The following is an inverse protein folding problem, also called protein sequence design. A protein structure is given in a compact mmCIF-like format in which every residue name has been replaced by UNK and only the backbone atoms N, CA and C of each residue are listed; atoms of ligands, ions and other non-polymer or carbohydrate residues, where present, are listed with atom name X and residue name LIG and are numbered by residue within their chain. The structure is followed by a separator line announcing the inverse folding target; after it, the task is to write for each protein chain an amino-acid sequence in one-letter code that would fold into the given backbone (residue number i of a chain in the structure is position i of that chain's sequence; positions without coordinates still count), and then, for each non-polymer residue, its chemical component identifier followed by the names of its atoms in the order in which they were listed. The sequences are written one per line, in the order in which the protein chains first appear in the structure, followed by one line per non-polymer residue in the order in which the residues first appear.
data_IF_047352446899
#
_entry.id   IF_047352446899
#
_cell.length_a   1.000
_cell.length_b   1.000
_cell.length_c   1.000
_cell.angle_alpha   90.00
_cell.angle_beta   90.00
_cell.angle_gamma   90.00
#
_symmetry.space_group_name_H-M   'P 1'
#
loop_
_entity.id
_entity.type
_entity.pdbx_description
1 polymer ?
#
# COMPACT_ATOMS: atom_id res chain seq x y z
N UNK A 1 48.96 -1.65 -46.50
CA UNK A 1 47.75 -0.87 -46.15
C UNK A 1 45.80 -1.54 -46.45
N UNK A 2 45.08 -0.90 -46.20
CA UNK A 2 44.94 -0.80 -44.70
C UNK A 2 43.12 -1.83 -44.41
N UNK A 3 42.83 -1.94 -42.96
CA UNK A 3 43.66 -1.58 -41.46
C UNK A 3 42.29 -2.08 -40.82
N UNK A 4 42.56 -2.81 -39.37
CA UNK A 4 41.76 -3.26 -38.61
C UNK A 4 41.08 -2.31 -38.43
N UNK A 5 39.49 -2.00 -38.32
CA UNK A 5 38.59 -1.00 -37.38
C UNK A 5 38.06 -1.48 -36.30
N UNK A 6 38.39 -1.96 -34.99
CA UNK A 6 37.66 -1.92 -34.04
C UNK A 6 37.16 -0.97 -33.98
N UNK A 7 35.59 -1.46 -33.98
CA UNK A 7 34.44 -0.77 -33.56
C UNK A 7 34.50 -0.20 -32.35
N UNK A 8 35.24 0.28 -31.72
CA UNK A 8 34.91 0.91 -30.35
C UNK A 8 33.56 1.36 -30.55
N UNK A 9 32.68 1.00 -30.53
CA UNK A 9 31.38 1.59 -29.88
C UNK A 9 31.66 2.61 -28.52
N UNK A 10 31.86 3.76 -29.41
CA UNK A 10 31.75 5.14 -28.67
C UNK A 10 30.28 5.15 -27.63
N UNK A 11 30.46 4.72 -26.35
CA UNK A 11 29.87 5.05 -25.50
C UNK A 11 29.00 6.51 -25.33
N UNK A 12 27.62 6.37 -25.70
CA UNK A 12 27.52 7.67 -26.14
C UNK A 12 27.50 8.36 -24.80
N UNK A 13 27.97 10.35 -25.06
CA UNK A 13 28.20 10.74 -23.66
C UNK A 13 27.34 10.53 -22.92
N UNK A 14 27.67 10.08 -21.42
CA UNK A 14 26.15 10.20 -19.85
C UNK A 14 25.35 11.21 -19.97
N UNK A 15 24.01 11.09 -19.92
CA UNK A 15 23.31 12.39 -19.74
C UNK A 15 23.44 12.42 -18.66
N UNK A 16 23.07 13.67 -17.80
CA UNK A 16 22.83 14.52 -17.17
C UNK A 16 21.40 14.18 -16.48
N UNK A 17 21.37 13.89 -15.39
CA UNK A 17 19.80 13.73 -14.19
C UNK A 17 19.59 14.86 -14.55
N UNK A 18 18.10 14.66 -13.72
CA UNK A 18 16.80 15.38 -13.54
C UNK A 18 17.69 16.47 -12.38
N UNK A 19 17.26 17.97 -12.12
CA UNK A 19 17.72 18.86 -11.36
C UNK A 19 16.46 17.77 -9.87
N UNK A 20 17.42 18.03 -8.76
CA UNK A 20 18.63 19.05 -8.28
C UNK A 20 20.07 18.42 -8.55
N UNK A 21 19.96 17.38 -9.15
CA UNK A 21 21.26 16.34 -9.38
C UNK A 21 21.77 16.60 -10.83
N UNK A 22 21.42 17.17 -11.44
CA UNK A 22 22.08 17.43 -12.99
C UNK A 22 23.40 18.19 -12.64
N UNK A 23 23.76 18.56 -13.94
CA UNK A 23 25.44 18.90 -13.93
C UNK A 23 25.70 20.52 -13.15
N UNK A 24 24.14 21.24 -13.43
CA UNK A 24 24.31 22.42 -12.54
C UNK A 24 24.00 22.35 -11.16
N UNK A 25 24.59 21.52 -9.94
CA UNK A 25 24.65 20.83 -8.59
C UNK A 25 25.41 21.59 -8.29
N UNK A 26 25.71 22.84 -7.38
CA UNK A 26 26.50 23.66 -7.10
C UNK A 26 27.42 22.56 -5.85
N UNK A 27 28.57 22.98 -5.93
CA UNK A 27 29.70 21.63 -5.06
C UNK A 27 29.43 20.21 -4.74
N UNK A 28 29.01 19.59 -6.02
CA UNK A 28 29.06 18.49 -6.29
C UNK A 28 30.41 17.93 -6.42
N UNK A 29 30.65 16.71 -5.46
CA UNK A 29 32.44 16.18 -5.24
C UNK A 29 32.17 14.68 -5.96
N UNK A 30 31.05 14.28 -6.01
CA UNK A 30 31.19 12.62 -6.68
C UNK A 30 29.87 12.51 -7.32
N UNK A 31 30.12 12.09 -9.15
CA UNK A 31 29.37 11.58 -9.81
C UNK A 31 28.66 10.18 -9.43
N UNK A 32 27.49 10.14 -8.86
CA UNK A 32 27.14 8.52 -9.05
C UNK A 32 26.70 8.23 -10.66
N UNK A 33 27.00 7.08 -11.35
CA UNK A 33 26.21 6.70 -12.21
C UNK A 33 25.27 5.40 -12.65
N UNK A 34 24.02 5.46 -12.70
CA UNK A 34 23.05 4.74 -12.76
C UNK A 34 23.47 3.65 -13.17
N UNK A 35 22.67 2.36 -13.83
CA UNK A 35 22.49 1.45 -14.96
C UNK A 35 22.15 1.72 -16.03
N UNK A 36 21.37 2.50 -16.12
CA UNK A 36 21.42 3.41 -17.57
C UNK A 36 21.84 4.23 -17.84
N UNK A 37 23.28 4.53 -17.35
CA UNK A 37 23.86 5.23 -17.66
C UNK A 37 23.81 7.00 -17.80
N UNK A 38 22.99 7.28 -16.86
CA UNK A 38 22.58 8.66 -16.16
C UNK A 38 23.38 9.07 -14.66
N UNK A 39 23.95 10.34 -14.87
CA UNK A 39 24.85 10.49 -13.95
C UNK A 39 24.03 12.14 -13.41
N UNK A 40 24.76 11.46 -12.02
CA UNK A 40 23.64 12.70 -10.19
C UNK A 40 24.93 13.07 -10.08
N UNK A 41 24.87 14.11 -10.14
CA UNK A 41 26.08 15.25 -9.49
C UNK A 41 25.44 15.37 -7.92
N UNK A 42 26.82 14.78 -6.85
CA UNK A 42 25.91 14.87 -5.82
C UNK A 42 27.33 14.74 -4.46
N UNK A 43 27.16 14.98 -2.93
CA UNK A 43 27.74 15.16 -2.23
C UNK A 43 28.02 14.39 -1.64
N UNK A 44 29.23 13.39 -1.37
CA UNK A 44 30.02 12.21 -0.61
C UNK A 44 29.99 12.18 0.85
N UNK A 45 30.02 13.74 1.08
CA UNK A 45 30.03 12.98 2.46
C UNK A 45 28.32 12.73 3.31
N UNK A 46 27.42 13.18 2.29
CA UNK A 46 25.72 13.28 2.39
C UNK A 46 25.87 11.60 2.23
N UNK A 47 26.46 11.02 1.13
CA UNK A 47 25.99 9.63 1.40
C UNK A 47 26.90 8.61 2.44
N UNK A 48 28.21 9.11 2.86
CA UNK A 48 28.77 8.52 4.05
C UNK A 48 28.00 8.54 5.28
N UNK A 49 27.35 9.61 5.72
CA UNK A 49 26.36 9.94 6.38
C UNK A 49 25.12 8.97 6.70
N UNK A 50 24.60 9.13 5.64
CA UNK A 50 23.61 8.02 5.43
C UNK A 50 23.46 6.88 5.41
N UNK A 51 24.68 6.00 5.31
CA UNK A 51 25.11 4.55 4.29
C UNK A 51 26.45 4.10 4.75
N UNK A 52 26.65 3.38 5.40
CA UNK A 52 27.98 2.53 5.58
C UNK A 52 28.66 1.43 4.31
N UNK A 53 27.44 1.51 4.09
CA UNK A 53 27.90 0.82 2.22
C UNK A 53 28.72 2.09 1.08
N UNK A 54 28.01 2.93 1.81
CA UNK A 54 28.75 3.96 0.91
C UNK A 54 30.09 4.93 1.35
N UNK A 55 30.02 4.80 2.75
CA UNK A 55 30.87 5.05 3.62
C UNK A 55 32.70 3.81 2.89
N UNK A 56 32.20 2.67 2.60
CA UNK A 56 33.25 2.10 2.52
C UNK A 56 33.33 2.06 1.14
N UNK A 57 32.60 1.95 -0.28
CA UNK A 57 32.42 2.37 -1.48
C UNK A 57 33.23 3.61 -2.32
N UNK A 58 32.92 4.94 -1.41
CA UNK A 58 33.60 5.83 -1.18
C UNK A 58 35.36 5.75 -1.07
N UNK A 59 35.40 5.50 -0.06
CA UNK A 59 37.27 4.97 0.93
C UNK A 59 38.06 3.79 0.01
N UNK A 60 36.94 3.11 -1.02
CA UNK A 60 37.83 2.14 -1.97
C UNK A 60 37.94 3.12 -3.23
N UNK A 61 37.25 3.50 -3.72
CA UNK A 61 37.11 5.16 -4.85
C UNK A 61 38.47 5.45 -4.37
N UNK A 62 38.34 6.36 -2.89
CA UNK A 62 39.75 7.29 -3.41
C UNK A 62 41.01 6.59 -3.35
N UNK A 63 40.95 5.40 -2.88
CA UNK A 63 42.51 4.94 -2.96
C UNK A 63 42.50 3.87 -4.42
N UNK A 64 42.08 4.25 -5.01
CA UNK A 64 42.02 4.05 -6.54
C UNK A 64 42.04 4.84 -7.43
N UNK A 65 41.43 6.31 -7.15
CA UNK A 65 42.09 7.50 -7.76
C UNK A 65 43.34 8.26 -7.46
N UNK A 66 43.65 7.73 -6.24
CA UNK A 66 45.35 8.34 -5.96
C UNK A 66 46.23 7.73 -6.63
N UNK A 67 46.10 6.49 -7.51
CA UNK A 67 46.92 5.77 -8.12
C UNK A 67 46.67 6.26 -9.81
N UNK A 68 45.53 7.39 -9.71
CA UNK A 68 45.56 7.66 -11.45
C UNK A 68 45.51 9.41 -10.97
N UNK A 69 46.63 9.95 -11.50
CA UNK A 69 47.36 11.04 -11.78
C UNK A 69 46.36 12.33 -12.66
N UNK A 70 45.59 13.21 -12.08
CA UNK A 70 45.46 14.28 -12.50
C UNK A 70 44.58 14.64 -14.12
N UNK A 71 43.54 14.79 -14.25
CA UNK A 71 42.62 15.73 -15.08
C UNK A 71 41.27 15.86 -13.95
N UNK A 72 41.24 17.25 -13.76
CA UNK A 72 39.87 17.55 -12.79
C UNK A 72 38.28 17.15 -13.40
N UNK A 73 38.52 16.14 -13.22
CA UNK A 73 37.08 15.78 -13.37
C UNK A 73 36.62 14.75 -12.02
N UNK A 74 35.26 15.00 -11.39
CA UNK A 74 34.88 14.36 -10.71
C UNK A 74 34.79 13.15 -10.40
N UNK A 75 35.13 12.31 -9.28
CA UNK A 75 34.92 11.17 -9.22
C UNK A 75 33.86 10.07 -9.43
N UNK A 76 33.65 9.23 -10.37
CA UNK A 76 32.56 8.59 -10.64
C UNK A 76 32.52 7.16 -10.10
N UNK A 77 31.29 7.12 -9.44
CA UNK A 77 30.71 5.84 -8.92
C UNK A 77 29.42 5.11 -9.53
N UNK A 78 30.16 4.16 -10.51
CA UNK A 78 28.97 3.06 -11.08
C UNK A 78 27.91 2.35 -9.96
N UNK A 79 27.00 2.70 -10.07
CA UNK A 79 25.37 1.66 -8.97
C UNK A 79 24.75 1.20 -9.94
N UNK A 80 24.10 0.28 -9.56
CA UNK A 80 23.27 -0.83 -10.33
C UNK A 80 21.96 -0.56 -10.42
N UNK A 81 21.42 0.55 -9.71
CA UNK A 81 19.83 1.72 -9.34
C UNK A 81 19.98 1.85 -11.23
N UNK A 82 18.38 1.86 -11.12
CA UNK A 82 17.98 2.72 -11.99
C UNK A 82 18.03 4.18 -12.00
N UNK A 83 18.19 5.89 -12.78
CA UNK A 83 18.03 6.64 -12.99
C UNK A 83 17.21 6.99 -11.88
N UNK A 84 15.73 6.17 -12.15
CA UNK A 84 14.50 6.76 -11.79
C UNK A 84 14.46 6.23 -9.95
N UNK A 85 15.12 4.87 -9.87
CA UNK A 85 15.57 4.37 -8.38
C UNK A 85 16.42 5.34 -7.34
N UNK A 86 17.61 6.25 -8.35
CA UNK A 86 18.84 6.79 -7.75
C UNK A 86 18.09 8.17 -7.63
N UNK A 87 16.93 8.73 -8.87
CA UNK A 87 16.64 9.61 -8.07
C UNK A 87 15.88 10.43 -6.93
N UNK A 88 15.05 8.55 -6.91
CA UNK A 88 13.90 9.23 -5.43
C UNK A 88 14.68 8.82 -4.14
N UNK A 89 15.62 8.09 -4.20
CA UNK A 89 16.79 7.58 -3.47
C UNK A 89 17.10 8.85 -2.66
N UNK A 90 18.01 9.81 -4.02
CA UNK A 90 18.69 10.69 -3.31
C UNK A 90 17.35 12.31 -2.70
N UNK A 91 16.08 12.09 -3.40
CA UNK A 91 15.69 13.26 -3.02
C UNK A 91 15.08 12.56 -1.47
N UNK A 92 15.57 11.54 -1.18
CA UNK A 92 15.58 10.88 0.65
C UNK A 92 16.28 11.27 1.36
N UNK A 93 17.54 11.60 1.29
CA UNK A 93 18.75 11.73 1.40
C UNK A 93 18.57 13.48 1.55
N UNK A 94 18.62 13.97 0.76
CA UNK A 94 18.96 15.75 0.75
C UNK A 94 17.81 16.48 1.14
N UNK A 95 18.06 17.42 1.67
CA UNK A 95 16.62 18.78 2.46
C UNK A 95 16.09 18.71 1.41
N UNK A 96 15.67 17.95 -0.09
CA UNK A 96 14.93 18.79 -0.50
C UNK A 96 12.99 18.46 -0.58
N UNK A 97 12.59 18.92 -1.12
CA UNK A 97 10.63 18.53 -1.07
C UNK A 97 10.97 17.25 -1.54
N UNK A 98 9.93 16.82 -0.54
CA UNK A 98 10.28 14.95 -0.60
C UNK A 98 8.62 14.92 -1.97
N UNK A 99 9.15 14.16 -2.78
CA UNK A 99 8.58 13.40 -4.00
C UNK A 99 7.46 12.13 -3.56
N UNK A 100 6.00 12.35 -2.82
CA UNK A 100 5.42 10.98 -3.12
C UNK A 100 5.62 9.96 -4.28
N UNK A 101 6.07 9.14 -4.23
CA UNK A 101 5.96 7.38 -4.61
C UNK A 101 4.51 7.14 -5.24
N UNK A 102 4.37 7.43 -6.10
CA UNK A 102 2.83 6.67 -6.45
C UNK A 102 2.72 5.50 -6.87
N UNK A 103 4.02 5.22 -8.11
CA UNK A 103 4.57 4.14 -8.59
C UNK A 103 4.88 3.08 -7.46
N UNK A 104 4.40 1.66 -7.59
CA UNK A 104 4.29 0.61 -6.99
C UNK A 104 5.81 -0.30 -7.02
N UNK A 105 6.43 -0.35 -8.21
CA UNK A 105 7.24 -0.70 -8.46
C UNK A 105 8.73 0.09 -8.38
N UNK A 106 8.47 1.50 -8.66
CA UNK A 106 9.82 2.43 -8.26
C UNK A 106 9.51 2.31 -6.70
N UNK A 107 8.91 2.74 -5.78
CA UNK A 107 8.61 2.17 -4.34
C UNK A 107 9.35 1.47 -3.98
N UNK A 108 9.17 -0.02 -4.49
CA UNK A 108 9.58 -1.05 -3.96
C UNK A 108 11.39 -1.16 -4.49
N UNK A 109 11.29 -0.55 -5.42
CA UNK A 109 12.76 -0.83 -6.01
C UNK A 109 13.57 0.37 -5.40
N UNK A 110 13.19 1.32 -4.97
CA UNK A 110 13.95 2.38 -3.88
C UNK A 110 13.93 1.80 -2.48
N UNK A 111 12.99 0.99 -2.25
CA UNK A 111 12.85 0.49 -1.21
C UNK A 111 14.25 -0.73 -0.88
N UNK A 112 14.25 -1.18 -1.54
CA UNK A 112 15.21 -2.64 -1.98
C UNK A 112 16.66 -1.64 -2.40
N UNK A 113 16.92 -1.08 -2.66
CA UNK A 113 18.22 -0.03 -2.81
C UNK A 113 18.57 0.32 -0.76
N UNK A 114 17.26 1.42 -0.48
CA UNK A 114 17.22 1.93 0.88
C UNK A 114 17.85 0.59 1.84
N UNK A 115 17.35 -0.61 1.72
CA UNK A 115 17.79 -1.64 2.52
C UNK A 115 19.81 -2.01 2.00
N UNK A 116 19.68 -2.29 0.53
CA UNK A 116 21.20 -2.62 0.44
C UNK A 116 22.06 -1.74 0.55
N UNK A 117 21.77 -0.11 0.76
CA UNK A 117 22.61 0.55 1.17
C UNK A 117 22.73 0.99 2.95
N UNK A 118 21.81 -0.18 3.87
CA UNK A 118 21.99 0.20 5.34
C UNK A 118 21.33 1.38 5.64
N UNK A 119 20.38 1.74 4.81
CA UNK A 119 20.20 3.59 5.05
C UNK A 119 19.10 3.29 6.22
N UNK A 120 18.71 3.22 7.34
CA UNK A 120 18.24 2.78 8.43
C UNK A 120 17.28 4.51 8.43
N UNK A 121 18.01 5.23 8.80
CA UNK A 121 16.96 6.54 8.70
C UNK A 121 16.32 6.82 7.98
N UNK A 122 16.78 6.63 5.91
CA UNK A 122 15.89 6.87 4.86
C UNK A 122 14.91 5.77 4.97
N UNK A 123 15.32 4.69 5.59
CA UNK A 123 14.05 3.31 5.61
C UNK A 123 12.97 3.91 6.26
N UNK A 124 12.60 4.24 7.57
CA UNK A 124 12.32 4.86 8.55
C UNK A 124 11.13 6.14 7.84
N UNK A 125 11.69 6.72 6.77
CA UNK A 125 11.06 8.16 6.13
C UNK A 125 10.58 7.75 4.90
N UNK A 126 11.11 6.38 4.73
CA UNK A 126 10.41 6.10 3.32
C UNK A 126 8.97 4.86 3.81
N UNK A 127 9.17 4.58 4.56
CA UNK A 127 7.95 3.70 5.26
C UNK A 127 6.91 4.40 6.34
N UNK A 128 7.31 5.86 6.38
CA UNK A 128 6.45 6.78 7.26
C UNK A 128 5.30 7.58 5.82
N UNK A 129 6.27 7.77 4.56
CA UNK A 129 5.44 8.00 3.24
C UNK A 129 4.90 6.80 2.93
N UNK A 130 5.00 5.64 2.73
CA UNK A 130 3.62 4.40 2.19
C UNK A 130 2.18 4.82 3.23
N UNK A 131 3.09 4.85 4.49
CA UNK A 131 1.53 4.89 5.72
C UNK A 131 0.76 6.13 5.25
N UNK A 132 0.86 6.70 4.37
CA UNK A 132 0.26 7.93 3.76
C UNK A 132 -0.21 7.91 2.66
N UNK A 133 0.54 6.86 1.88
CA UNK A 133 0.19 6.66 0.35
C UNK A 133 -0.78 5.78 -0.20
N UNK A 134 -1.78 6.37 -1.42
CA UNK A 134 -2.75 5.90 -1.58
C UNK A 134 -2.16 4.27 -2.26
N UNK A 135 -0.75 3.91 -2.20
CA UNK A 135 -0.45 2.75 -2.47
C UNK A 135 -0.66 1.54 -1.44
N UNK A 136 -0.64 2.21 -0.39
CA UNK A 136 -1.59 1.27 0.84
C UNK A 136 -3.11 0.73 0.50
N UNK A 137 -3.83 1.66 0.23
CA UNK A 137 -5.09 1.51 0.16
C UNK A 137 -5.39 0.47 -1.31
N UNK A 138 -4.58 0.75 -2.56
CA UNK A 138 -4.82 0.73 -3.84
C UNK A 138 -4.18 -1.08 -4.14
N UNK A 139 -3.07 -1.55 -3.88
CA UNK A 139 -2.54 -2.44 -3.83
C UNK A 139 -2.06 -2.61 -2.45
N UNK A 140 -2.59 -3.07 -1.23
CA UNK A 140 -2.45 -3.45 -0.39
C UNK A 140 -1.78 -4.92 -0.30
N UNK A 141 -2.22 -5.87 -1.02
CA UNK A 141 -1.71 -6.92 -1.10
C UNK A 141 0.34 -6.77 -1.45
N UNK A 142 0.22 -6.43 -2.18
CA UNK A 142 1.64 -6.20 -3.00
C UNK A 142 2.88 -5.34 -1.91
N UNK A 143 2.13 -4.54 -1.22
CA UNK A 143 2.64 -4.11 0.04
C UNK A 143 2.73 -4.90 0.69
N UNK A 144 1.94 -5.61 1.12
CA UNK A 144 2.06 -6.81 2.35
C UNK A 144 3.04 -7.92 1.76
N UNK A 145 3.19 -8.44 0.66
CA UNK A 145 4.25 -9.13 0.49
C UNK A 145 5.67 -8.59 0.35
N UNK A 146 5.72 -7.36 -0.06
CA UNK A 146 7.23 -6.37 0.42
C UNK A 146 7.51 -6.36 1.53
N UNK A 147 6.31 -5.74 2.61
CA UNK A 147 6.60 -5.31 4.04
C UNK A 147 7.45 -6.37 4.42
N UNK A 148 6.63 -7.84 4.30
CA UNK A 148 6.89 -8.76 4.97
C UNK A 148 8.44 -9.20 4.64
N UNK A 149 9.01 -9.58 2.56
CA UNK A 149 10.13 -9.48 2.44
C UNK A 149 11.24 -8.71 3.32
N UNK A 150 11.26 -7.11 3.28
CA UNK A 150 11.47 -6.40 4.49
C UNK A 150 12.06 -6.79 6.00
N UNK A 151 11.54 -7.26 6.48
CA UNK A 151 11.01 -7.53 7.37
C UNK A 151 10.46 -6.06 8.03
N UNK A 152 9.54 -5.30 7.07
CA UNK A 152 8.43 -4.30 7.45
C UNK A 152 7.12 -4.46 8.39
N UNK A 153 7.62 -5.44 9.38
CA UNK A 153 6.58 -5.87 10.51
C UNK A 153 5.17 -4.62 11.07
N UNK A 154 5.25 -3.88 10.95
CA UNK A 154 4.20 -3.25 11.07
C UNK A 154 3.21 -2.46 9.68
N UNK A 155 4.19 -2.35 9.12
CA UNK A 155 3.56 -1.94 7.64
C UNK A 155 3.08 -3.17 7.20
N UNK A 156 3.06 -4.61 7.30
CA UNK A 156 3.35 -5.63 6.81
C UNK A 156 1.64 -5.78 7.45
N UNK A 157 1.42 -5.56 8.98
CA UNK A 157 0.32 -5.48 9.69
C UNK A 157 -0.74 -4.23 9.05
N UNK A 158 -0.27 -3.15 8.66
CA UNK A 158 -1.26 -2.14 8.29
C UNK A 158 -1.54 -2.57 6.70
N UNK A 159 -0.75 -3.17 6.24
CA UNK A 159 -1.12 -3.61 4.50
C UNK A 159 -2.06 -4.87 4.52
N UNK A 160 -1.46 -5.51 5.97
CA UNK A 160 -2.87 -6.75 5.91
C UNK A 160 -4.15 -6.65 6.32
N UNK A 161 -4.16 -5.12 7.25
CA UNK A 161 -5.17 -4.97 7.24
C UNK A 161 -6.18 -4.33 6.29
N UNK A 162 -5.82 -3.19 5.61
CA UNK A 162 -5.83 -2.78 4.11
C UNK A 162 -6.55 -3.64 2.86
N UNK A 163 -6.26 -5.31 3.21
CA UNK A 163 -6.79 -5.48 1.92
C UNK A 163 -7.74 -6.43 2.99
N UNK A 164 -8.34 -5.84 3.61
CA UNK A 164 -9.78 -6.58 4.45
C UNK A 164 -10.70 -5.72 3.67
N UNK A 165 -10.27 -4.43 3.21
CA UNK A 165 -11.32 -3.88 2.47
C UNK A 165 -11.79 -4.23 0.85
N UNK A 166 -10.59 -4.97 0.44
CA UNK A 166 -10.56 -5.72 -0.87
C UNK A 166 -11.40 -7.39 -0.94
N UNK A 167 -12.28 -7.62 -2.28
CA UNK A 167 -12.67 -8.44 -2.67
C UNK A 167 -11.49 -9.89 -2.08
N UNK A 168 -11.59 -10.85 -1.32
CA UNK A 168 -11.17 -12.16 -1.17
C UNK A 168 -10.37 -12.53 -3.05
N UNK A 169 -12.36 -12.73 -3.74
CA UNK A 169 -11.54 -12.86 -5.13
C UNK A 169 -11.24 -12.05 -5.92
N UNK A 170 -11.28 -10.99 -5.20
CA UNK A 170 -10.07 -10.00 -6.25
C UNK A 170 -8.79 -9.76 -6.05
N UNK A 171 -8.35 -11.32 -5.00
CA UNK A 171 -6.60 -10.56 -4.53
C UNK A 171 -6.90 -11.60 -6.04
N UNK A 172 -5.64 -10.96 -6.66
CA UNK A 172 -4.86 -11.30 -7.85
C UNK A 172 -3.69 -11.45 -7.39
N UNK A 173 -2.78 -12.91 -8.28
CA UNK A 173 -1.27 -12.98 -8.50
C UNK A 173 -0.15 -11.32 -8.34
N UNK A 174 0.24 -11.09 -7.71
CA UNK A 174 1.51 -9.85 -7.96
C UNK A 174 2.85 -10.48 -7.76
N UNK A 175 3.78 -10.35 -8.46
CA UNK A 175 5.05 -10.82 -8.21
C UNK A 175 6.03 -10.55 -7.10
N UNK A 176 5.43 -9.82 -6.16
CA UNK A 176 6.10 -9.71 -4.68
C UNK A 176 5.88 -10.87 -4.19
N UNK A 177 4.89 -12.16 -4.47
CA UNK A 177 4.64 -13.03 -3.67
C UNK A 177 5.38 -14.21 -4.02
N UNK A 178 6.20 -14.13 -4.68
CA UNK A 178 7.54 -14.86 -5.04
C UNK A 178 8.37 -14.71 -3.97
N UNK A 179 8.30 -13.78 -3.31
CA UNK A 179 9.56 -13.75 -2.44
C UNK A 179 9.11 -13.57 -0.95
N UNK A 180 8.01 -14.24 -0.52
CA UNK A 180 7.47 -14.70 0.60
C UNK A 180 7.15 -16.45 0.32
N UNK A 181 7.53 -16.62 1.83
CA UNK A 181 6.76 -18.13 2.11
C UNK A 181 5.52 -18.37 1.61
N UNK A 182 4.43 -19.71 1.21
CA UNK A 182 3.67 -20.07 1.63
C UNK A 182 3.19 -19.70 3.21
N UNK A 183 3.58 -20.03 3.78
CA UNK A 183 3.36 -19.87 5.46
C UNK A 183 3.26 -18.48 5.83
N UNK A 184 4.00 -16.78 4.98
CA UNK A 184 3.49 -15.69 5.33
C UNK A 184 1.92 -15.56 4.62
N UNK A 185 1.90 -15.94 3.46
CA UNK A 185 0.43 -15.99 2.27
C UNK A 185 -0.56 -16.75 3.42
N UNK A 186 -0.36 -18.07 3.94
CA UNK A 186 -1.04 -18.73 4.63
C UNK A 186 -1.74 -17.75 6.52
N UNK A 187 -0.74 -16.96 6.39
CA UNK A 187 -0.95 -15.97 7.47
C UNK A 187 -2.39 -14.96 7.36
N UNK A 188 -1.41 -14.23 6.07
CA UNK A 188 -2.84 -13.07 5.35
C UNK A 188 -3.88 -14.00 5.44
N UNK A 189 -3.92 -14.83 4.97
CA UNK A 189 -5.48 -15.74 4.69
C UNK A 189 -6.04 -15.47 6.00
N UNK A 190 -5.44 -16.56 6.78
CA UNK A 190 -5.72 -17.17 8.59
C UNK A 190 -6.30 -15.58 8.97
N UNK A 191 -5.73 -14.30 9.03
CA UNK A 191 -6.16 -13.45 9.50
C UNK A 191 -7.71 -12.56 9.26
N UNK A 192 -7.55 -12.88 7.56
CA UNK A 192 -8.89 -12.32 6.70
C UNK A 192 -9.77 -13.32 6.88
N UNK A 193 -9.83 -14.66 7.27
CA UNK A 193 -10.80 -15.50 8.00
C UNK A 193 -11.22 -15.06 9.32
N UNK A 194 -10.71 -14.76 10.22
CA UNK A 194 -10.85 -14.28 11.69
C UNK A 194 -11.21 -13.04 12.06
N UNK A 195 -11.10 -12.06 10.79
CA UNK A 195 -11.71 -10.87 10.71
C UNK A 195 -13.28 -11.34 10.08
N UNK A 196 -13.38 -11.55 9.41
CA UNK A 196 -14.60 -12.09 8.55
C UNK A 196 -15.50 -12.81 9.57
N UNK A 197 -14.86 -13.71 10.28
CA UNK A 197 -15.59 -14.49 11.64
C UNK A 197 -15.88 -13.47 12.35
N UNK A 198 -15.22 -12.82 13.14
CA UNK A 198 -15.44 -11.56 13.82
C UNK A 198 -16.26 -10.91 13.49
N UNK A 199 -16.29 -10.21 12.57
CA UNK A 199 -17.42 -9.15 11.78
C UNK A 199 -18.65 -10.13 11.71
N UNK A 200 -18.47 -10.86 11.18
CA UNK A 200 -20.09 -11.89 10.49
C UNK A 200 -20.85 -12.44 12.26
N UNK A 201 -20.04 -12.73 13.52
CA UNK A 201 -20.57 -12.84 14.65
C UNK A 201 -21.39 -12.10 15.58
N UNK A 202 -20.35 -10.73 15.05
CA UNK A 202 -20.81 -9.69 15.19
C UNK A 202 -22.00 -9.36 15.20
N UNK A 203 -22.23 -9.37 13.82
CA UNK A 203 -23.86 -8.82 13.23
C UNK A 203 -24.81 -10.44 13.70
N UNK A 204 -24.28 -11.26 13.67
CA UNK A 204 -25.69 -12.29 14.12
C UNK A 204 -25.97 -11.90 16.00
N UNK A 205 -25.26 -11.51 16.22
CA UNK A 205 -25.55 -10.63 17.58
C UNK A 205 -26.14 -9.42 18.14
N UNK A 206 -26.52 -8.83 16.70
CA UNK A 206 -27.46 -7.70 16.89
C UNK A 206 -28.86 -7.68 16.73
N UNK A 207 -29.75 -7.53 17.87
CA UNK A 207 -30.95 -8.17 17.44
C UNK A 207 -31.61 -7.48 16.20
N UNK A 208 -32.69 -8.03 15.17
CA UNK A 208 -32.99 -7.64 14.32
C UNK A 208 -34.07 -6.57 15.13
N UNK A 209 -34.36 -6.01 16.14
CA UNK A 209 -34.84 -4.95 16.41
C UNK A 209 -34.20 -3.86 16.64
N UNK A 210 -33.03 -3.86 17.00
CA UNK A 210 -32.15 -2.85 16.96
C UNK A 210 -31.87 -1.69 15.45
N UNK A 211 -31.79 -2.94 14.53
CA UNK A 211 -31.30 -2.17 13.53
C UNK A 211 -32.50 -1.46 12.46
N UNK A 212 -33.44 -2.18 13.03
CA UNK A 212 -35.31 -1.75 12.79
C UNK A 212 -35.63 -0.77 13.51
N UNK A 213 -35.45 -0.67 15.05
CA UNK A 213 -36.14 0.21 16.39
C UNK A 213 -36.21 1.61 15.79
N UNK A 214 -34.66 1.56 14.79
CA UNK A 214 -34.85 3.03 14.54
C UNK A 214 -35.21 3.25 13.29
N UNK A 215 -35.47 2.39 12.43
CA UNK A 215 -35.91 1.85 11.07
C UNK A 215 -37.39 1.69 11.31
N UNK A 216 -38.29 2.34 11.96
CA UNK A 216 -39.84 1.89 11.26
C UNK A 216 -40.27 1.77 9.78
N UNK A 217 -40.08 0.44 9.64
CA UNK A 217 -40.82 0.02 8.18
C UNK A 217 -41.91 -0.43 8.25
N UNK A 218 -42.47 -1.24 9.40
CA UNK A 218 -43.66 -2.07 10.16
C UNK A 218 -43.77 -1.36 11.51
N UNK A 219 -45.14 -0.71 11.19
CA UNK A 219 -46.19 -1.11 12.67
C UNK A 219 -46.94 -1.85 12.54
N UNK A 220 -46.73 -3.31 12.31
CA UNK A 220 -47.92 -4.31 12.86
C UNK A 220 -46.93 -5.16 13.48
N UNK A 221 -47.11 -5.91 14.86
CA UNK A 221 -46.57 -6.47 15.74
C UNK A 221 -46.68 -8.08 15.15
N UNK A 222 -47.24 -8.65 13.85
CA UNK A 222 -47.59 -9.83 13.37
C UNK A 222 -47.82 -10.16 12.03
N UNK A 223 -46.71 -8.86 11.44
CA UNK A 223 -45.91 -8.99 10.00
C UNK A 223 -44.42 -8.90 10.04
N UNK A 224 -43.89 -9.93 11.20
CA UNK A 224 -42.77 -10.39 10.36
C UNK A 224 -42.60 -11.29 9.69
N UNK A 225 -42.36 -10.72 8.29
CA UNK A 225 -42.60 -11.33 6.90
C UNK A 225 -41.50 -11.77 6.69
N UNK A 226 -41.34 -13.21 6.45
CA UNK A 226 -40.34 -13.96 6.02
C UNK A 226 -39.78 -13.60 4.99
N UNK A 227 -39.91 -12.40 4.41
CA UNK A 227 -38.93 -11.72 3.13
C UNK A 227 -37.87 -11.23 3.04
N UNK A 228 -37.90 -10.77 4.33
CA UNK A 228 -36.28 -10.16 4.30
C UNK A 228 -34.99 -11.25 5.46
N UNK A 229 -35.35 -12.29 5.58
CA UNK A 229 -35.14 -13.36 6.30
C UNK A 229 -34.66 -13.89 4.49
N UNK A 230 -34.48 -13.98 4.01
CA UNK A 230 -33.70 -14.55 2.37
C UNK A 230 -32.97 -14.12 1.94
N UNK A 231 -32.80 -12.73 2.09
CA UNK A 231 -32.09 -11.55 0.91
C UNK A 231 -30.96 -10.86 1.66
N UNK A 232 -31.17 -10.58 3.19
CA UNK A 232 -30.22 -8.82 3.37
C UNK A 232 -29.40 -9.92 4.38
N UNK A 233 -29.35 -10.60 5.48
CA UNK A 233 -28.46 -11.03 6.73
C UNK A 233 -27.74 -12.48 5.64
N UNK A 234 -27.83 -13.21 4.94
CA UNK A 234 -27.07 -13.93 4.07
C UNK A 234 -25.88 -13.28 3.06
N UNK A 235 -26.57 -12.18 2.64
CA UNK A 235 -25.83 -11.11 1.76
C UNK A 235 -24.66 -10.34 2.26
N UNK A 236 -25.14 -9.66 3.48
CA UNK A 236 -24.50 -9.36 4.28
C UNK A 236 -23.10 -10.14 4.78
N UNK A 237 -23.72 -10.99 5.57
CA UNK A 237 -22.90 -12.39 6.25
C UNK A 237 -21.24 -12.42 5.28
N UNK A 238 -22.00 -12.99 3.68
CA UNK A 238 -21.23 -13.88 2.69
C UNK A 238 -20.10 -11.81 2.37
N UNK A 239 -21.01 -10.95 2.22
CA UNK A 239 -20.01 -9.97 1.86
C UNK A 239 -19.13 -9.44 3.65
N UNK A 240 -18.83 -9.39 4.40
CA UNK A 240 -18.07 -9.12 5.71
C UNK A 240 -17.31 -11.10 5.74
N UNK A 241 -17.50 -11.62 5.26
CA UNK A 241 -16.04 -12.84 4.86
C UNK A 241 -15.69 -12.34 3.73
N UNK A 242 -15.86 -12.18 2.84
CA UNK A 242 -15.16 -11.11 1.76
C UNK A 242 -14.42 -10.43 1.97
N UNK A 243 -15.17 -9.07 2.65
CA UNK A 243 -14.41 -7.92 2.97
C UNK A 243 -14.99 -7.24 4.57
N UNK A 244 -13.97 -7.98 5.31
CA UNK A 244 -13.80 -7.68 6.64
C UNK A 244 -14.11 -6.54 7.02
N UNK A 245 -13.62 -5.01 6.36
CA UNK A 245 -13.29 -3.77 6.78
C UNK A 245 -13.42 -3.16 5.39
N UNK A 246 -13.84 -1.81 5.70
CA UNK A 246 -14.85 -1.47 4.74
C UNK A 246 -16.02 -1.43 4.34
N UNK A 247 -16.94 -0.61 3.83
CA UNK A 247 -18.44 -0.36 4.62
C UNK A 247 -18.88 -2.08 3.79
N UNK A 248 -19.55 -2.69 4.61
CA UNK A 248 -20.63 -3.86 4.61
C UNK A 248 -21.88 -3.10 4.38
N UNK A 249 -22.16 -2.03 3.98
CA UNK A 249 -22.64 -1.16 3.92
C UNK A 249 -23.09 -0.76 2.18
N UNK A 250 -23.64 -1.34 1.39
CA UNK A 250 -23.89 -1.25 0.03
C UNK A 250 -22.95 -0.27 -0.54
N UNK A 251 -21.68 -0.09 -1.13
CA UNK A 251 -21.52 0.28 -2.57
C UNK A 251 -22.70 0.25 -2.97
N UNK A 252 -23.15 2.13 -3.55
CA UNK A 252 -24.57 1.07 -3.93
C UNK A 252 -24.81 0.41 -5.29
N UNK A 253 -25.16 -0.50 -5.03
CA UNK A 253 -24.65 -1.28 -5.98
C UNK A 253 -26.57 -2.20 -6.38
N UNK A 254 -26.49 -2.67 -7.51
CA UNK A 254 -27.49 -3.07 -8.34
C UNK A 254 -28.67 -3.87 -7.83
N UNK A 255 -27.87 -4.21 -6.18
CA UNK A 255 -28.77 -5.24 -5.37
C UNK A 255 -29.47 -4.36 -3.92
N UNK A 256 -28.92 -3.34 -3.52
CA UNK A 256 -29.15 -2.16 -2.69
C UNK A 256 -30.35 -1.69 -3.84
N UNK A 257 -30.06 -0.70 -4.65
CA UNK A 257 -30.97 -0.14 -5.64
C UNK A 257 -32.01 -1.11 -5.65
N UNK A 258 -32.13 -2.55 -6.15
CA UNK A 258 -33.47 -3.65 -6.17
C UNK A 258 -33.83 -3.60 -4.47
N UNK A 259 -33.26 -3.45 -3.63
CA UNK A 259 -33.68 -3.46 -2.72
C UNK A 259 -34.80 -2.14 -1.99
N UNK A 260 -34.12 -0.92 -2.25
CA UNK A 260 -34.89 0.18 -2.24
C UNK A 260 -35.86 0.33 -2.97
N UNK A 261 -36.06 -0.40 -4.19
CA UNK A 261 -37.14 -0.48 -5.23
C UNK A 261 -38.03 -1.30 -4.87
N UNK A 262 -37.49 -2.11 -4.24
CA UNK A 262 -38.70 -3.84 -3.80
C UNK A 262 -39.25 -3.41 -2.54
N UNK A 263 -39.15 -2.23 -2.05
CA UNK A 263 -39.51 -1.35 -0.78
C UNK A 263 -40.97 -0.93 -1.48
N UNK A 264 -41.06 -1.25 -2.84
CA UNK A 264 -42.80 -0.76 -3.47
C UNK A 264 -43.87 -1.26 -2.61
N UNK A 265 -43.91 -2.13 -1.90
CA UNK A 265 -45.77 -2.65 -1.18
C UNK A 265 -45.73 -1.91 0.01
N UNK A 266 -44.76 -1.34 0.91
CA UNK A 266 -44.09 -0.56 1.87
C UNK A 266 -44.83 0.63 1.12
N UNK A 267 -44.52 1.44 0.14
CA UNK A 267 -44.57 2.68 -0.91
C UNK A 267 -46.09 2.90 -0.43
N UNK A 268 -47.23 2.37 -0.21
CA UNK A 268 -48.74 2.33 -0.17
C UNK A 268 -49.34 2.88 1.17
N UNK A 269 -48.60 3.12 2.39
CA UNK A 269 -48.73 3.03 3.81
C UNK A 269 -48.01 4.38 4.39
N UNK A 270 -47.43 5.44 3.67
CA UNK A 270 -47.39 6.82 3.47
C UNK A 270 -47.64 7.21 2.95
N UNK A 271 -48.47 8.68 2.84
CA UNK A 271 -49.14 9.04 1.97
C UNK A 271 -48.41 10.14 1.50
N UNK A 272 -47.35 10.83 2.08
CA UNK A 272 -46.40 11.55 2.04
C UNK A 272 -44.38 10.98 1.68
N UNK A 273 -44.25 11.85 1.02
CA UNK A 273 -42.83 11.71 0.47
C UNK A 273 -41.70 11.77 1.52
N UNK A 274 -41.78 12.85 2.65
CA UNK A 274 -41.19 12.58 3.99
C UNK A 274 -40.95 11.33 4.68
N UNK A 275 -41.26 10.84 4.89
CA UNK A 275 -41.79 9.27 5.42
C UNK A 275 -40.85 8.31 4.75
N UNK A 276 -41.62 8.38 3.45
CA UNK A 276 -39.91 7.59 2.87
C UNK A 276 -38.58 8.01 2.62
N UNK A 277 -39.07 9.24 2.04
CA UNK A 277 -37.23 9.52 2.26
C UNK A 277 -36.92 9.19 4.27
N UNK A 278 -37.48 9.52 5.05
CA UNK A 278 -37.01 9.09 6.60
C UNK A 278 -37.01 7.67 6.49
N UNK A 279 -37.37 6.79 6.05
CA UNK A 279 -37.10 5.23 5.77
C UNK A 279 -35.97 5.30 5.40
N UNK A 280 -35.46 5.70 4.45
CA UNK A 280 -34.40 5.70 3.53
C UNK A 280 -33.05 5.78 4.55
N UNK A 281 -32.87 7.02 5.07
CA UNK A 281 -32.15 7.51 5.95
C UNK A 281 -32.23 6.71 7.28
N UNK A 282 -32.92 6.22 7.55
CA UNK A 282 -32.83 5.13 8.88
C UNK A 282 -32.17 3.79 8.75
N UNK A 283 -32.71 3.24 7.49
CA UNK A 283 -32.10 2.31 6.95
C UNK A 283 -30.60 2.71 6.76
N UNK A 284 -30.05 3.48 5.85
CA UNK A 284 -28.80 3.71 5.97
C UNK A 284 -27.81 4.57 6.91
N UNK A 285 -28.24 4.54 8.07
CA UNK A 285 -27.58 4.86 9.62
C UNK A 285 -27.48 3.68 10.39
N UNK A 286 -28.76 2.78 10.09
CA UNK A 286 -28.51 1.18 10.95
C UNK A 286 -27.24 0.45 10.62
N UNK A 287 -26.86 0.68 8.65
CA UNK A 287 -26.51 -0.08 7.81
C UNK A 287 -24.71 0.55 9.17
N UNK A 288 -24.42 2.06 8.34
CA UNK A 288 -23.46 2.73 9.09
C UNK A 288 -23.13 2.46 10.77
N UNK A 289 -23.68 1.65 11.37
CA UNK A 289 -24.08 1.88 12.81
C UNK A 289 -23.50 0.21 12.78
N UNK A 290 -23.65 -0.78 11.74
CA UNK A 290 -23.19 -1.84 11.86
C UNK A 290 -22.19 -1.93 11.32
N UNK A 291 -21.56 -1.61 10.24
CA UNK A 291 -20.30 -0.81 9.92
C UNK A 291 -19.42 -0.80 11.11
N UNK A 292 -19.59 0.59 11.73
CA UNK A 292 -18.96 1.26 12.98
C UNK A 292 -18.38 -0.39 13.73
N UNK A 293 -19.48 -1.34 14.17
CA UNK A 293 -19.51 -2.14 15.38
C UNK A 293 -18.67 -3.42 14.64
N UNK A 294 -18.78 -3.55 13.45
CA UNK A 294 -17.99 -4.59 12.72
C UNK A 294 -16.39 -4.61 12.73
N UNK A 295 -15.89 -2.47 12.28
CA UNK A 295 -14.55 -2.54 12.78
C UNK A 295 -13.98 -2.32 13.71
N UNK A 296 -14.63 -2.50 15.09
CA UNK A 296 -14.69 -2.63 16.53
C UNK A 296 -14.46 -4.09 16.23
N UNK A 297 -14.86 -4.56 15.88
CA UNK A 297 -14.92 -6.48 16.06
C UNK A 297 -13.55 -6.55 15.72
N UNK A 298 -13.16 -6.21 14.49
CA UNK A 298 -11.84 -6.34 13.62
C UNK A 298 -10.54 -5.72 13.98
N UNK A 299 -11.07 -4.94 14.46
CA UNK A 299 -9.53 -4.31 15.08
C UNK A 299 -9.25 -4.65 16.33
N UNK A 300 -9.97 -5.80 17.22
CA UNK A 300 -9.52 -6.66 18.43
C UNK A 300 -8.55 -7.67 17.14
N UNK A 301 -9.02 -8.21 16.27
CA UNK A 301 -7.59 -9.63 15.71
C UNK A 301 -6.98 -8.86 15.19
N UNK A 302 -5.62 -9.45 15.88
CA UNK A 302 -4.00 -9.51 15.72
C UNK A 302 -4.24 -10.60 14.41
N UNK A 303 -2.95 -9.92 13.29
CA UNK A 303 -2.46 -10.94 12.31
C UNK A 303 -1.23 -11.51 13.29
N UNK A 304 -1.52 -13.04 13.33
CA UNK A 304 -0.38 -13.99 14.24
C UNK A 304 0.65 -14.03 12.50
N UNK A 305 1.98 -13.75 12.70
CA UNK A 305 2.55 -14.36 12.12
C UNK A 305 4.40 -14.55 12.59
N UNK A 306 4.72 -15.60 12.20
CA UNK A 306 5.98 -16.75 12.98
C UNK A 306 6.87 -15.33 12.49
N UNK A 307 6.98 -14.37 12.10
CA UNK A 307 8.38 -13.41 11.51
C UNK A 307 8.13 -12.28 12.61
N UNK A 308 6.96 -12.47 13.26
CA UNK A 308 6.52 -11.28 14.17
C UNK A 308 7.34 -11.20 15.68
N UNK A 309 7.59 -13.12 15.78
CA UNK A 309 8.22 -13.35 17.46
C UNK A 309 9.25 -13.80 17.66
N UNK A 310 9.89 -13.57 16.66
CA UNK A 310 11.98 -13.37 17.03
C UNK A 310 12.02 -11.65 17.32
N UNK A 311 12.15 -11.15 18.56
CA UNK A 311 12.65 -10.49 19.08
C UNK A 311 13.95 -11.04 20.17
#
# INVERSE_FOLDING_TARGET
MPAQADRLERASPPKDSRKPFDSSAKKADIILRSSDSIDFFVLEPLLRIVSPVFEDMCSANQESNDRITVESKLPVMQVDESSGTLYHLLLLIYPYEKLLIQDGDLFLNVAAAVRKYQMFDVEKNLIGQLIGSPLLSNEPLRVYAKAISLGWKETAGLAAKATLSQDLQGMTYVEELEHITGMDLHHLIEYRFRCGSAASTTFEKVDPRELFEYGNLCYDENSYSREWQGYSANHILENLKARPLGSPVPTFDEHLEQTIASLHPIRYRHSDCTGRAQAVCRLLRALQELAAVAEKAVSKVIIISSSFNES
#
